data_IF_876996536962
#
_entry.id   IF_876996536962
#
_cell.length_a   1.000
_cell.length_b   1.000
_cell.length_c   1.000
_cell.angle_alpha   90.00
_cell.angle_beta   90.00
_cell.angle_gamma   90.00
#
_symmetry.space_group_name_H-M   'P 1'
#
loop_
_entity.id
_entity.type
_entity.pdbx_description
1 polymer ?
#
# COMPACT_ATOMS: atom_id res chain seq x y z
N UNK A 1 28.37 8.84 -12.55
CA UNK A 1 26.68 9.17 -12.53
C UNK A 1 26.12 8.44 -12.13
N UNK A 2 25.91 8.46 -10.71
CA UNK A 2 25.06 7.86 -9.69
C UNK A 2 23.56 7.16 -10.39
N UNK A 3 23.52 6.21 -10.58
CA UNK A 3 21.95 5.57 -11.29
C UNK A 3 21.41 5.86 -10.24
N UNK A 4 19.89 6.24 -10.65
CA UNK A 4 19.20 6.65 -9.28
C UNK A 4 18.33 5.05 -9.29
N UNK A 5 18.31 4.66 -8.27
CA UNK A 5 17.71 3.29 -8.32
C UNK A 5 15.77 3.44 -7.98
N UNK A 6 15.43 4.69 -8.04
CA UNK A 6 14.08 4.80 -7.83
C UNK A 6 13.47 4.36 -9.36
N UNK A 7 12.58 4.13 -9.82
CA UNK A 7 11.60 4.13 -11.01
C UNK A 7 10.88 5.16 -11.11
N UNK A 8 10.79 5.72 -12.02
CA UNK A 8 10.05 7.05 -12.72
C UNK A 8 8.70 6.43 -12.81
N UNK A 9 8.02 6.64 -11.89
CA UNK A 9 6.27 6.04 -12.27
C UNK A 9 5.43 7.24 -13.17
N UNK A 10 5.46 8.41 -13.07
CA UNK A 10 5.00 9.31 -13.64
C UNK A 10 5.99 10.81 -13.47
N UNK A 11 5.53 11.45 -14.90
CA UNK A 11 6.21 12.80 -14.78
C UNK A 11 4.91 13.27 -14.90
N UNK A 12 4.32 14.49 -14.08
CA UNK A 12 3.05 15.07 -14.08
C UNK A 12 3.42 16.67 -14.47
N UNK A 13 2.79 17.19 -15.60
CA UNK A 13 3.09 18.97 -15.81
C UNK A 13 2.42 19.65 -14.95
N UNK A 14 2.91 20.38 -13.89
CA UNK A 14 1.74 21.16 -13.09
C UNK A 14 1.41 22.35 -14.40
N UNK A 15 0.21 22.85 -14.68
CA UNK A 15 -0.19 23.94 -15.10
C UNK A 15 -0.20 25.31 -14.22
N UNK A 16 0.61 25.90 -13.83
CA UNK A 16 0.74 27.04 -12.78
C UNK A 16 0.65 28.50 -13.68
N UNK A 17 -0.79 28.69 -12.95
CA UNK A 17 -1.31 30.38 -13.82
C UNK A 17 -1.16 30.94 -13.02
N UNK A 18 0.17 31.85 -13.37
CA UNK A 18 0.41 32.37 -12.51
C UNK A 18 -0.19 34.29 -13.08
N UNK A 19 -0.86 34.88 -12.12
CA UNK A 19 -1.59 36.32 -12.48
C UNK A 19 -0.89 37.37 -12.31
N UNK A 20 0.54 37.34 -13.02
CA UNK A 20 0.70 38.82 -13.03
C UNK A 20 -0.11 40.15 -12.41
N UNK A 21 0.50 41.28 -11.69
CA UNK A 21 -0.57 42.32 -11.52
C UNK A 21 -0.92 43.53 -12.53
N UNK A 22 -0.12 43.24 -13.70
CA UNK A 22 -0.32 43.62 -14.99
C UNK A 22 -1.37 42.92 -16.08
N UNK A 23 -1.73 41.85 -15.70
CA UNK A 23 -3.14 40.78 -16.29
C UNK A 23 -2.69 40.16 -17.01
N UNK A 24 -1.63 39.88 -17.15
CA UNK A 24 -0.57 39.13 -18.25
C UNK A 24 -0.64 37.65 -17.60
N UNK A 25 -1.19 36.08 -18.46
CA UNK A 25 -0.92 34.98 -17.86
C UNK A 25 0.43 34.40 -18.61
N UNK A 26 1.11 34.26 -17.51
CA UNK A 26 2.38 33.83 -18.52
C UNK A 26 2.36 31.79 -17.72
N UNK A 27 2.16 30.82 -18.13
CA UNK A 27 2.32 29.66 -17.99
C UNK A 27 3.44 28.66 -17.62
N UNK A 28 3.73 28.75 -16.81
CA UNK A 28 5.07 27.85 -15.93
C UNK A 28 4.84 26.72 -15.88
N UNK A 29 5.71 25.59 -16.53
CA UNK A 29 5.76 24.48 -16.54
C UNK A 29 6.97 23.70 -15.51
N UNK A 30 6.74 23.37 -14.67
CA UNK A 30 7.17 22.89 -13.22
C UNK A 30 6.98 21.50 -13.41
N UNK A 31 7.81 20.60 -13.89
CA UNK A 31 7.99 19.05 -13.42
C UNK A 31 8.35 18.56 -12.40
N UNK A 32 7.37 18.20 -11.74
CA UNK A 32 7.22 17.31 -10.35
C UNK A 32 7.34 15.60 -10.41
N UNK A 33 8.38 15.17 -10.36
CA UNK A 33 9.23 13.99 -10.52
C UNK A 33 8.20 13.35 -8.97
N UNK A 34 7.59 12.00 -9.06
CA UNK A 34 7.38 11.42 -8.24
C UNK A 34 7.54 10.15 -8.08
N UNK A 35 8.42 9.67 -7.38
CA UNK A 35 9.11 8.55 -7.05
C UNK A 35 8.48 7.72 -6.49
N UNK A 36 7.98 6.48 -6.50
CA UNK A 36 7.97 5.13 -5.63
C UNK A 36 8.68 4.70 -5.04
N UNK A 37 8.92 4.41 -3.92
CA UNK A 37 9.81 3.42 -3.19
C UNK A 37 10.12 2.58 -3.59
N UNK A 38 10.83 1.76 -4.05
CA UNK A 38 10.80 -0.07 -4.31
C UNK A 38 10.42 -0.61 -3.26
N UNK A 39 9.60 -1.33 -3.38
CA UNK A 39 8.57 -2.03 -2.04
C UNK A 39 9.78 -2.54 -1.48
N UNK A 40 9.74 -3.01 -0.21
CA UNK A 40 10.65 -3.99 0.28
C UNK A 40 10.54 -4.99 0.47
N UNK A 41 11.67 -5.72 -0.14
CA UNK A 41 12.13 -6.84 -0.60
C UNK A 41 11.35 -7.99 0.34
N UNK A 42 10.55 -9.01 0.29
CA UNK A 42 10.11 -9.84 1.09
C UNK A 42 11.07 -10.08 1.92
N UNK A 43 11.59 -10.05 3.10
CA UNK A 43 12.32 -10.95 3.85
C UNK A 43 12.47 -12.44 3.20
N UNK A 44 13.11 -13.36 2.98
CA UNK A 44 13.68 -14.38 2.56
C UNK A 44 13.87 -15.10 4.16
N UNK A 45 13.03 -15.21 4.62
CA UNK A 45 12.50 -16.43 5.67
C UNK A 45 13.69 -17.68 5.40
N UNK A 46 14.97 -17.57 6.08
CA UNK A 46 16.17 -18.03 5.38
C UNK A 46 15.48 -19.80 6.44
N UNK A 47 15.57 -20.51 5.29
CA UNK A 47 14.44 -21.78 5.70
C UNK A 47 15.94 -22.24 6.09
N UNK A 48 16.26 -22.59 8.10
CA UNK A 48 16.85 -23.63 8.52
C UNK A 48 16.59 -25.15 8.05
N UNK A 49 17.71 -25.16 7.17
CA UNK A 49 17.54 -26.72 6.91
C UNK A 49 18.29 -27.02 8.00
N UNK A 50 18.09 -27.52 9.10
CA UNK A 50 18.15 -28.62 9.99
C UNK A 50 19.43 -29.51 9.38
N UNK A 51 20.29 -28.87 10.13
CA UNK A 51 21.62 -29.50 9.84
C UNK A 51 21.45 -31.13 10.45
N UNK A 52 21.08 -32.34 9.74
CA UNK A 52 21.12 -33.63 10.27
C UNK A 52 22.65 -34.35 9.78
N UNK A 53 24.12 -34.06 10.60
CA UNK A 53 24.71 -34.75 10.68
C UNK A 53 24.66 -35.43 12.24
N UNK A 54 24.45 -36.04 12.56
CA UNK A 54 24.44 -37.26 13.49
C UNK A 54 25.16 -38.65 13.17
N UNK A 55 27.07 -38.02 12.80
CA UNK A 55 27.40 -39.45 12.55
C UNK A 55 27.97 -40.84 13.68
N UNK A 56 26.82 -41.57 13.81
CA UNK A 56 27.09 -42.66 14.90
C UNK A 56 28.38 -43.54 14.25
N UNK A 57 29.33 -43.70 14.95
CA UNK A 57 29.87 -45.09 14.94
C UNK A 57 30.22 -45.15 16.91
N UNK A 58 30.08 -46.27 17.55
CA UNK A 58 30.29 -46.86 19.13
C UNK A 58 29.74 -48.47 18.63
N UNK A 59 30.97 -49.54 18.71
CA UNK A 59 30.03 -50.65 18.63
C UNK A 59 30.08 -51.08 19.89
N UNK A 60 28.70 -52.01 20.38
CA UNK A 60 28.88 -52.85 21.21
C UNK A 60 27.86 -53.77 21.17
N UNK A 61 28.11 -55.28 20.84
CA UNK A 61 27.46 -56.80 20.50
C UNK A 61 26.14 -56.74 21.91
N UNK A 62 25.02 -57.63 20.86
CA UNK A 62 24.51 -58.25 21.84
C UNK A 62 22.85 -58.35 21.29
N UNK A 63 22.88 -60.09 21.02
CA UNK A 63 21.33 -60.00 20.06
C UNK A 63 20.71 -60.35 21.62
N UNK A 64 19.35 -60.95 20.74
CA UNK A 64 17.83 -61.19 21.84
C UNK A 64 17.21 -59.84 21.34
N UNK A 65 15.62 -60.08 21.03
CA UNK A 65 14.70 -61.48 20.81
C UNK A 65 12.98 -60.64 20.26
N UNK A 66 12.53 -61.84 19.75
CA UNK A 66 11.29 -60.92 19.32
C UNK A 66 9.88 -60.17 19.95
N UNK A 67 9.43 -59.32 19.20
CA UNK A 67 8.73 -59.02 19.74
C UNK A 67 7.47 -57.83 18.89
N UNK A 68 6.38 -58.25 18.43
CA UNK A 68 5.31 -57.86 17.80
C UNK A 68 5.07 -56.02 18.24
N UNK A 69 3.81 -55.15 17.42
CA UNK A 69 3.32 -54.63 17.99
C UNK A 69 3.51 -53.00 18.15
N UNK A 70 3.36 -52.42 16.91
CA UNK A 70 2.75 -50.88 17.35
C UNK A 70 2.60 -50.32 15.38
N UNK A 71 1.53 -50.48 15.19
CA UNK A 71 0.73 -49.59 13.97
C UNK A 71 0.89 -48.04 14.43
N UNK A 72 2.22 -47.40 13.81
CA UNK A 72 2.46 -45.98 13.26
C UNK A 72 1.51 -45.59 13.24
N UNK A 73 1.06 -44.84 13.83
CA UNK A 73 -0.32 -43.83 13.42
C UNK A 73 0.41 -42.48 12.95
N UNK A 74 0.64 -42.35 11.24
CA UNK A 74 1.28 -41.25 11.07
C UNK A 74 0.36 -40.27 11.44
N UNK A 75 0.55 -39.25 12.47
CA UNK A 75 -0.73 -38.22 12.75
C UNK A 75 0.06 -36.94 11.38
N UNK A 76 -0.65 -36.46 10.16
CA UNK A 76 -0.64 -35.61 9.43
C UNK A 76 -0.88 -33.86 9.94
N UNK A 77 0.65 -33.42 9.75
CA UNK A 77 0.62 -32.06 10.34
C UNK A 77 -0.60 -30.91 9.73
N UNK A 78 -1.75 -30.95 10.74
CA UNK A 78 -2.69 -29.41 9.94
C UNK A 78 -2.52 -28.95 9.32
N UNK A 79 -2.92 -28.42 8.20
CA UNK A 79 -2.08 -27.20 7.41
C UNK A 79 -2.80 -26.02 8.28
N UNK A 80 -1.85 -24.69 8.74
CA UNK A 80 -2.52 -23.73 9.55
C UNK A 80 -3.29 -22.67 8.68
N UNK A 81 -4.38 -22.94 9.56
CA UNK A 81 -5.62 -21.88 8.60
C UNK A 81 -5.01 -20.54 8.71
N UNK A 82 -4.80 -19.87 7.58
CA UNK A 82 -4.46 -18.37 7.49
C UNK A 82 -5.72 -17.93 6.81
N UNK A 83 -5.89 -16.76 8.26
CA UNK A 83 -6.63 -15.99 8.30
C UNK A 83 -6.97 -14.63 6.91
N UNK A 84 -7.38 -14.52 6.43
CA UNK A 84 -7.05 -13.37 5.87
C UNK A 84 -7.35 -11.96 6.45
N UNK A 85 -6.51 -10.75 6.05
CA UNK A 85 -6.08 -9.83 6.46
C UNK A 85 -7.32 -9.05 6.71
N UNK A 86 -7.35 -8.29 7.58
CA UNK A 86 -8.08 -7.17 7.95
C UNK A 86 -8.00 -5.46 6.38
N UNK A 87 -9.31 -5.26 6.47
CA UNK A 87 -9.34 -4.54 5.41
C UNK A 87 -9.68 -3.04 5.91
N UNK A 88 -9.17 -1.94 5.13
CA UNK A 88 -9.21 -0.87 5.88
C UNK A 88 -9.76 0.27 4.48
N UNK A 89 -10.76 1.52 5.41
CA UNK A 89 -11.28 2.20 4.06
C UNK A 89 -9.92 3.31 4.26
N UNK A 90 -9.88 3.63 2.90
CA UNK A 90 -9.87 5.31 2.72
C UNK A 90 -10.78 6.35 2.66
N UNK A 91 -10.95 7.39 3.84
CA UNK A 91 -11.75 7.97 3.93
C UNK A 91 -11.23 9.37 3.76
N UNK A 92 -11.93 10.23 2.67
CA UNK A 92 -11.95 11.50 2.57
C UNK A 92 -12.86 12.74 3.21
N UNK A 93 -12.02 13.55 3.87
CA UNK A 93 -13.00 14.43 4.10
C UNK A 93 -13.28 15.95 3.74
N UNK A 94 -14.61 16.50 3.53
CA UNK A 94 -15.14 17.96 3.12
C UNK A 94 -14.14 19.19 4.28
N UNK A 95 -14.06 19.96 3.16
CA UNK A 95 -13.66 21.24 3.52
C UNK A 95 -13.90 22.46 2.69
N UNK A 96 -14.02 23.49 3.03
CA UNK A 96 -14.22 24.80 2.58
C UNK A 96 -13.47 25.55 1.43
N UNK A 97 -12.22 25.10 1.85
CA UNK A 97 -10.96 25.83 0.99
C UNK A 97 -10.80 25.00 -0.20
N UNK A 98 -10.81 23.48 -0.28
CA UNK A 98 -9.95 22.69 -1.48
C UNK A 98 -11.02 22.63 -2.56
N UNK A 99 -10.30 23.01 -4.09
CA UNK A 99 -11.12 22.66 -4.78
C UNK A 99 -11.93 21.86 -5.20
N UNK A 100 -13.01 21.64 -6.48
CA UNK A 100 -13.99 20.08 -6.52
C UNK A 100 -12.68 19.42 -7.39
N UNK A 101 -12.13 20.46 -8.62
CA UNK A 101 -11.22 19.72 -9.72
C UNK A 101 -9.89 19.17 -9.12
N UNK A 102 -9.61 19.63 -7.97
CA UNK A 102 -8.96 18.80 -7.35
C UNK A 102 -8.75 17.88 -6.61
N UNK A 103 -10.26 17.40 -5.88
CA UNK A 103 -10.61 16.29 -5.49
C UNK A 103 -10.92 15.19 -6.77
N UNK A 104 -10.99 15.70 -8.01
CA UNK A 104 -11.27 14.43 -9.13
C UNK A 104 -9.60 14.59 -9.38
N UNK A 105 -8.68 14.69 -9.54
CA UNK A 105 -7.42 15.02 -9.93
C UNK A 105 -6.74 13.39 -9.00
N UNK A 106 -6.93 14.20 -7.53
CA UNK A 106 -6.79 13.14 -6.59
C UNK A 106 -7.24 11.68 -6.84
N UNK A 107 -8.19 11.56 -7.15
CA UNK A 107 -9.23 10.65 -7.15
C UNK A 107 -8.70 9.98 -8.77
N UNK A 108 -8.66 10.69 -9.50
CA UNK A 108 -8.17 9.84 -10.95
C UNK A 108 -6.81 9.48 -10.46
N UNK A 109 -5.84 10.26 -10.13
CA UNK A 109 -4.48 9.95 -10.00
C UNK A 109 -4.07 8.73 -8.84
N UNK A 110 -4.33 8.82 -7.43
CA UNK A 110 -3.79 8.24 -6.72
C UNK A 110 -4.95 6.81 -6.80
N UNK A 111 -6.11 7.09 -6.59
CA UNK A 111 -6.93 5.91 -6.35
C UNK A 111 -7.49 5.20 -8.14
N UNK A 112 -6.87 5.62 -9.03
CA UNK A 112 -7.12 5.42 -10.35
C UNK A 112 -9.11 4.97 -10.67
N UNK A 113 -9.68 5.97 -10.10
CA UNK A 113 -10.90 6.07 -10.99
C UNK A 113 -11.59 6.68 -11.83
N UNK A 114 -12.15 6.72 -12.90
CA UNK A 114 -12.23 7.41 -14.07
C UNK A 114 -12.89 8.19 -13.40
N UNK A 115 -13.06 9.58 -14.33
CA UNK A 115 -13.62 10.74 -14.37
C UNK A 115 -15.06 10.66 -14.02
N UNK A 116 -15.75 10.11 -14.36
CA UNK A 116 -17.33 9.80 -13.95
C UNK A 116 -16.92 9.64 -12.15
N UNK A 117 -16.48 8.54 -11.51
CA UNK A 117 -16.75 8.00 -10.86
C UNK A 117 -15.77 8.61 -9.96
N UNK A 118 -14.74 9.20 -9.84
CA UNK A 118 -14.58 10.68 -9.01
C UNK A 118 -15.12 12.00 -9.20
N UNK A 119 -16.01 12.00 -10.27
CA UNK A 119 -16.86 13.41 -9.76
C UNK A 119 -17.61 13.13 -8.70
N UNK A 120 -18.47 11.55 -8.89
CA UNK A 120 -19.49 11.30 -7.99
C UNK A 120 -19.19 10.89 -6.60
N UNK A 121 -18.01 10.40 -6.62
CA UNK A 121 -16.89 10.56 -5.14
C UNK A 121 -16.58 11.78 -4.54
N UNK A 122 -16.69 12.65 -4.94
CA UNK A 122 -16.44 14.15 -4.98
C UNK A 122 -17.30 14.41 -4.37
N UNK A 123 -18.67 14.85 -5.19
CA UNK A 123 -19.71 15.33 -5.24
C UNK A 123 -20.49 14.76 -3.40
N UNK A 124 -20.28 13.65 -3.22
CA UNK A 124 -20.75 12.78 -1.93
C UNK A 124 -19.70 13.05 -0.59
N UNK A 125 -18.46 13.74 -0.70
CA UNK A 125 -17.46 14.47 0.03
C UNK A 125 -18.51 15.39 0.60
N UNK A 126 -18.21 16.72 -0.90
CA UNK A 126 -19.09 17.83 -0.73
C UNK A 126 -20.20 18.12 -0.17
N UNK A 127 -21.12 16.72 -0.41
CA UNK A 127 -22.86 17.24 0.14
C UNK A 127 -22.72 16.12 1.65
N UNK A 128 -22.32 15.13 1.64
CA UNK A 128 -22.18 14.02 2.94
C UNK A 128 -21.23 14.34 3.94
N UNK A 129 -20.12 15.63 3.76
CA UNK A 129 -18.97 15.62 4.75
C UNK A 129 -17.89 14.80 4.50
N UNK A 130 -18.00 13.64 3.90
CA UNK A 130 -17.11 12.55 4.19
C UNK A 130 -17.28 11.40 2.61
N UNK A 131 -16.16 11.09 2.26
CA UNK A 131 -16.68 9.40 1.35
C UNK A 131 -15.34 8.77 1.61
N UNK A 132 -15.71 7.81 1.27
CA UNK A 132 -14.61 6.55 1.22
C UNK A 132 -14.07 6.58 -0.40
N UNK A 133 -13.01 6.79 -0.76
CA UNK A 133 -12.31 6.94 -1.54
C UNK A 133 -12.07 5.12 -2.36
N UNK A 134 -11.67 4.23 -1.37
CA UNK A 134 -11.51 2.95 -1.73
C UNK A 134 -11.12 1.83 -0.54
N UNK A 135 -11.14 0.91 -0.67
CA UNK A 135 -11.05 -0.41 0.50
C UNK A 135 -9.55 -1.00 -0.12
N UNK A 136 -8.45 -1.53 1.24
CA UNK A 136 -7.45 -1.44 1.08
C UNK A 136 -7.21 -2.24 2.53
N UNK A 137 -5.85 -2.92 2.17
CA UNK A 137 -5.27 -3.78 3.54
C UNK A 137 -4.58 -2.62 3.69
N UNK A 138 -4.21 -2.76 5.65
CA UNK A 138 -3.53 -1.86 6.01
C UNK A 138 -2.22 -0.86 5.68
N UNK A 139 -1.64 -1.46 5.35
CA UNK A 139 -0.18 -0.44 4.34
C UNK A 139 -0.80 -0.10 3.42
N UNK A 140 -1.32 -0.55 2.33
CA UNK A 140 -1.97 0.23 0.99
C UNK A 140 -2.94 1.35 1.25
N UNK A 141 -3.94 1.22 2.30
CA UNK A 141 -4.56 2.40 2.85
C UNK A 141 -3.47 3.09 3.45
N UNK A 142 -2.83 3.26 4.38
CA UNK A 142 -1.92 4.11 5.27
C UNK A 142 -1.30 4.93 4.10
N UNK A 143 -0.39 4.32 3.06
CA UNK A 143 0.54 5.09 2.06
C UNK A 143 -0.47 5.86 1.16
N UNK A 144 -1.55 5.04 0.33
CA UNK A 144 -2.43 5.75 -0.21
C UNK A 144 -3.58 7.55 0.70
N UNK A 145 -3.51 6.96 2.05
CA UNK A 145 -3.78 8.50 2.57
C UNK A 145 -2.69 9.24 3.18
N UNK A 146 -1.75 8.84 3.10
CA UNK A 146 -0.13 10.06 3.25
C UNK A 146 -0.10 10.63 1.72
N UNK A 147 -0.23 9.87 0.70
CA UNK A 147 0.13 10.52 -0.61
C UNK A 147 -0.94 11.86 -0.50
N UNK A 148 -2.27 11.58 -0.53
CA UNK A 148 -3.19 12.20 -0.72
C UNK A 148 -2.73 13.32 0.11
N UNK A 149 -2.57 13.40 1.30
CA UNK A 149 -2.53 14.29 2.31
C UNK A 149 -1.04 15.07 2.00
N UNK A 150 -0.19 14.02 1.59
CA UNK A 150 1.17 15.33 1.29
C UNK A 150 1.18 16.37 -0.06
N UNK A 151 0.29 15.31 -0.84
CA UNK A 151 -0.56 16.33 -2.21
C UNK A 151 -1.03 17.33 -1.89
N UNK A 152 -1.88 17.60 -1.12
CA UNK A 152 -3.01 18.37 -0.56
C UNK A 152 -1.96 19.18 -0.11
N UNK A 153 -1.31 19.01 0.92
CA UNK A 153 -0.23 20.43 1.41
C UNK A 153 0.64 20.70 0.63
N UNK A 154 1.34 20.19 -0.38
CA UNK A 154 1.80 20.91 -1.38
C UNK A 154 1.45 21.81 -2.29
N UNK A 155 -0.04 21.57 -2.35
CA UNK A 155 -0.87 22.27 -3.58
C UNK A 155 -1.58 23.44 -2.47
N UNK A 156 -0.96 23.70 -1.10
CA UNK A 156 -1.61 24.50 -0.33
C UNK A 156 -3.31 24.21 0.21
N UNK A 157 -3.78 23.03 -0.29
CA UNK A 157 -5.38 22.59 0.28
C UNK A 157 -5.36 22.17 1.66
N UNK A 158 -6.27 22.33 2.77
CA UNK A 158 -6.24 21.59 3.89
C UNK A 158 -7.02 20.29 3.81
N UNK A 159 -7.35 19.54 2.21
CA UNK A 159 -8.08 18.10 2.50
C UNK A 159 -7.12 17.60 3.21
N UNK A 160 -8.00 16.55 3.51
CA UNK A 160 -7.83 15.41 5.07
C UNK A 160 -8.34 14.14 4.25
N UNK A 161 -7.08 13.13 4.33
CA UNK A 161 -8.04 11.68 4.20
C UNK A 161 -7.08 10.88 5.25
N UNK A 162 -8.23 9.84 6.01
CA UNK A 162 -7.50 9.30 6.88
C UNK A 162 -8.23 7.70 6.71
N UNK A 163 -7.82 6.94 7.26
CA UNK A 163 -7.90 5.39 7.55
C UNK A 163 -8.69 4.46 8.63
N UNK A 164 -9.68 4.09 8.15
CA UNK A 164 -10.86 3.44 8.82
C UNK A 164 -10.93 2.24 8.56
N UNK A 165 -11.15 1.33 9.73
CA UNK A 165 -11.28 -0.01 10.11
C UNK A 165 -12.59 -0.94 8.83
N UNK A 166 -12.18 -1.64 8.34
CA UNK A 166 -13.16 -2.16 7.61
C UNK A 166 -14.31 -3.11 8.84
N UNK A 167 -15.32 -3.16 8.79
CA UNK A 167 -15.92 -3.66 10.19
C UNK A 167 -16.39 -5.14 10.22
#
# INVERSE_FOLDING_TARGET
MLRNPFALVGTYCLYHRFADSQGDSSAGCEAVHIYLAPAPRPRTVMRMHAFAQIRLTFNQDRPLEDGDDASGLAVEEAKPQLKAPPMYKVVMFNDDYTPMDFVVEVLEGIFNHSREQATKIMLAVHTEGQAVCGVYTRDVAETKAMQVNQYARECQHPLLCEIEKDG
#
